data_IF_747533150469
#
_entry.id   IF_747533150469
#
_cell.length_a   1.000
_cell.length_b   1.000
_cell.length_c   1.000
_cell.angle_alpha   90.00
_cell.angle_beta   90.00
_cell.angle_gamma   90.00
#
_symmetry.space_group_name_H-M   'P 1'
#
loop_
_entity.id
_entity.type
_entity.pdbx_description
1 polymer ?
#
# COMPACT_ATOMS: atom_id res chain seq x y z
N UNK A 1 11.05 8.58 -9.04
CA UNK A 1 11.66 8.41 -10.54
C UNK A 1 12.03 7.45 -11.63
N UNK A 2 13.26 6.83 -10.90
CA UNK A 2 13.74 5.34 -11.55
C UNK A 2 12.68 4.80 -12.18
N UNK A 3 11.96 4.14 -11.25
CA UNK A 3 10.81 2.55 -11.65
C UNK A 3 9.59 2.44 -12.24
N UNK A 4 8.95 4.40 -11.70
CA UNK A 4 7.77 4.32 -12.60
C UNK A 4 7.55 5.85 -13.18
N UNK A 5 8.96 6.62 -13.34
CA UNK A 5 8.48 8.27 -13.96
C UNK A 5 8.30 9.23 -13.58
N UNK A 6 7.36 8.78 -11.92
CA UNK A 6 7.36 9.87 -10.96
C UNK A 6 7.93 10.55 -10.24
N UNK A 7 7.79 12.09 -10.46
CA UNK A 7 8.87 13.32 -10.07
C UNK A 7 8.31 13.95 -9.39
N UNK A 8 8.73 14.44 -8.14
CA UNK A 8 8.54 15.42 -7.08
C UNK A 8 7.59 16.36 -7.32
N UNK A 9 7.67 16.73 -8.70
CA UNK A 9 6.30 17.75 -9.37
C UNK A 9 5.08 17.17 -9.69
N UNK A 10 5.00 16.10 -9.68
CA UNK A 10 3.78 15.31 -9.48
C UNK A 10 2.86 14.49 -7.96
N UNK A 11 3.55 14.75 -7.31
CA UNK A 11 3.23 14.45 -6.08
C UNK A 11 3.41 15.58 -4.54
N UNK A 12 2.82 15.47 -3.60
CA UNK A 12 3.11 16.50 -2.39
C UNK A 12 3.16 15.62 -1.52
N UNK A 13 4.54 15.39 -1.18
CA UNK A 13 5.12 14.47 0.22
C UNK A 13 3.86 15.02 1.34
N UNK A 14 3.49 14.47 2.03
CA UNK A 14 2.40 14.02 3.27
C UNK A 14 3.54 14.28 4.72
N UNK A 15 4.41 12.95 4.69
CA UNK A 15 4.98 12.60 5.65
C UNK A 15 5.41 10.62 5.81
N UNK A 16 5.95 10.30 6.98
CA UNK A 16 6.54 9.33 7.22
C UNK A 16 5.32 8.47 7.92
N UNK A 17 5.38 7.49 7.80
CA UNK A 17 4.53 6.08 8.57
C UNK A 17 5.37 5.02 9.33
N UNK A 18 6.71 5.57 9.10
CA UNK A 18 7.57 5.09 10.30
C UNK A 18 8.10 3.58 9.55
N UNK A 19 8.86 3.04 10.53
CA UNK A 19 9.63 1.91 10.03
C UNK A 19 8.82 0.43 10.17
N UNK A 20 9.07 -0.50 9.19
CA UNK A 20 8.52 -1.62 8.78
C UNK A 20 9.45 -2.84 9.03
N UNK A 21 9.30 -3.74 9.89
CA UNK A 21 10.39 -5.02 10.11
C UNK A 21 10.18 -5.72 8.47
N UNK A 22 10.90 -6.28 8.13
CA UNK A 22 10.51 -7.53 7.51
C UNK A 22 10.69 -8.78 7.95
N UNK A 23 9.41 -9.72 7.49
CA UNK A 23 9.94 -10.84 8.62
C UNK A 23 10.52 -11.82 8.44
N UNK A 24 11.07 -11.73 6.92
CA UNK A 24 11.97 -12.48 6.28
C UNK A 24 13.28 -12.32 6.99
N UNK A 25 13.97 -11.07 6.49
CA UNK A 25 15.14 -10.94 6.62
C UNK A 25 15.73 -10.00 7.58
N UNK A 26 14.65 -9.43 8.29
CA UNK A 26 15.07 -8.98 9.70
C UNK A 26 15.90 -7.08 9.43
N UNK A 27 14.86 -6.90 8.19
CA UNK A 27 15.61 -5.32 7.62
C UNK A 27 14.16 -4.22 8.31
N UNK A 28 14.41 -3.08 8.12
CA UNK A 28 13.21 -1.73 8.44
C UNK A 28 13.43 -1.56 6.74
N UNK A 29 11.83 -1.51 6.55
CA UNK A 29 11.45 -0.58 5.63
C UNK A 29 11.01 0.47 6.12
N UNK A 30 11.47 2.02 5.20
CA UNK A 30 10.98 2.99 5.81
C UNK A 30 9.99 3.47 4.49
N UNK A 31 8.99 3.84 5.23
CA UNK A 31 7.80 4.01 4.49
C UNK A 31 7.12 5.37 4.63
N UNK A 32 7.04 6.21 3.22
CA UNK A 32 6.81 7.49 3.18
C UNK A 32 5.37 7.18 2.52
N UNK A 33 4.59 8.59 2.58
CA UNK A 33 3.04 8.68 1.97
C UNK A 33 3.06 9.84 1.51
N UNK A 34 3.14 10.53 0.69
CA UNK A 34 2.03 11.00 -0.44
C UNK A 34 0.85 11.34 -1.43
N UNK A 35 0.35 12.54 -1.63
CA UNK A 35 -0.67 12.80 -1.93
C UNK A 35 -0.37 13.31 -3.69
N UNK A 36 -1.22 12.62 -5.03
CA UNK A 36 -1.03 13.19 -6.24
C UNK A 36 -2.28 14.13 -6.45
N UNK A 37 -2.34 15.41 -6.51
CA UNK A 37 -3.42 16.16 -6.78
C UNK A 37 -3.79 16.23 -7.98
N UNK A 38 -3.18 15.38 -8.55
CA UNK A 38 -3.79 14.57 -10.38
C UNK A 38 -3.09 13.30 -10.39
N UNK A 39 -3.71 12.11 -11.19
CA UNK A 39 -3.36 11.07 -11.31
C UNK A 39 -2.20 11.08 -12.10
N UNK A 40 -1.15 10.56 -11.65
CA UNK A 40 0.45 10.50 -12.27
C UNK A 40 0.79 10.09 -13.49
N UNK A 41 1.52 10.73 -14.11
CA UNK A 41 1.84 10.22 -15.48
C UNK A 41 2.82 9.07 -15.43
N UNK A 42 2.53 7.59 -15.60
CA UNK A 42 3.64 6.80 -15.35
C UNK A 42 4.42 6.50 -16.51
N UNK A 43 5.81 6.64 -16.42
CA UNK A 43 6.88 5.66 -17.37
C UNK A 43 7.68 4.68 -17.04
N UNK A 44 7.12 3.58 -17.09
CA UNK A 44 7.62 1.88 -16.62
C UNK A 44 8.86 1.74 -16.66
N UNK A 45 9.67 1.66 -15.94
CA UNK A 45 10.97 0.96 -16.42
C UNK A 45 10.74 -0.61 -16.17
N UNK A 46 10.52 -1.35 -17.28
CA UNK A 46 9.99 -2.79 -17.88
C UNK A 46 11.01 -4.05 -16.85
N UNK A 47 12.20 -3.20 -17.18
CA UNK A 47 13.27 -4.15 -16.22
C UNK A 47 13.36 -4.40 -14.90
N UNK A 48 12.25 -3.81 -13.97
CA UNK A 48 12.16 -3.59 -12.69
C UNK A 48 10.95 -3.63 -12.36
N UNK A 49 9.73 -3.43 -13.31
CA UNK A 49 7.91 -3.20 -12.98
C UNK A 49 7.64 -3.98 -14.01
N UNK A 50 6.77 -5.13 -13.88
CA UNK A 50 6.00 -6.16 -14.60
C UNK A 50 4.52 -4.95 -14.78
N UNK A 51 4.25 -4.62 -13.79
CA UNK A 51 2.60 -4.22 -14.10
C UNK A 51 2.68 -2.29 -13.01
N UNK A 52 1.57 -1.62 -13.69
CA UNK A 52 1.36 -0.80 -12.27
C UNK A 52 -0.29 -1.50 -11.68
N UNK A 53 -0.45 -1.26 -10.64
CA UNK A 53 -1.95 -1.54 -10.31
C UNK A 53 -2.51 -0.42 -9.55
N UNK A 54 -3.51 0.56 -9.52
CA UNK A 54 -4.29 1.26 -8.78
C UNK A 54 -5.10 0.09 -8.34
N UNK A 55 -5.18 0.44 -6.58
CA UNK A 55 -6.23 -0.24 -6.44
C UNK A 55 -7.58 0.93 -5.56
N UNK A 56 -8.64 0.99 -5.59
CA UNK A 56 -9.78 2.06 -5.00
C UNK A 56 -9.87 1.50 -3.96
N UNK A 57 -9.37 3.22 -2.88
CA UNK A 57 -9.81 2.71 -1.59
C UNK A 57 -10.88 2.02 -1.23
N UNK A 58 -11.96 1.64 -1.29
CA UNK A 58 -13.30 1.34 -1.24
C UNK A 58 -13.15 -0.44 -1.40
N UNK A 59 -12.44 -0.92 -2.11
CA UNK A 59 -12.22 -1.96 -2.38
C UNK A 59 -11.12 -2.29 -1.14
N UNK A 60 -9.91 -1.67 -0.70
CA UNK A 60 -9.61 -2.10 0.11
C UNK A 60 -9.80 -1.78 1.75
N UNK A 61 -11.02 -0.75 1.69
CA UNK A 61 -11.81 -0.67 3.49
C UNK A 61 -12.72 -2.18 3.18
N UNK A 62 -13.24 -2.54 2.13
CA UNK A 62 -14.09 -3.69 2.25
C UNK A 62 -13.39 -5.29 2.74
N UNK A 63 -12.50 -4.99 2.79
CA UNK A 63 -11.17 -5.93 3.36
C UNK A 63 -10.43 -5.69 4.39
N UNK A 64 -11.21 -4.31 5.23
CA UNK A 64 -10.08 -3.93 5.82
C UNK A 64 -10.92 -4.39 7.53
N UNK A 65 -9.60 -5.29 8.27
CA UNK A 65 -9.96 -5.71 9.51
C UNK A 65 -9.39 -4.60 10.76
N UNK A 66 -10.37 -3.88 11.20
CA UNK A 66 -10.00 -2.76 12.49
C UNK A 66 -9.31 -3.36 13.29
N UNK A 67 -9.66 -4.88 14.06
CA UNK A 67 -9.64 -5.34 15.11
C UNK A 67 -8.65 -6.52 14.60
N UNK A 68 -7.97 -6.46 13.73
CA UNK A 68 -6.41 -7.18 13.31
C UNK A 68 -5.51 -7.60 14.89
N UNK A 69 -5.00 -8.59 15.28
CA UNK A 69 -4.68 -8.80 16.79
C UNK A 69 -2.95 -8.64 16.44
N UNK A 70 -2.18 -7.32 15.98
CA UNK A 70 -0.88 -7.53 15.65
C UNK A 70 0.23 -8.80 16.08
N UNK A 71 -0.14 -9.19 17.29
CA UNK A 71 0.58 -9.52 18.19
C UNK A 71 0.41 -11.39 17.84
N UNK A 72 -0.69 -11.49 17.02
CA UNK A 72 -0.66 -12.86 16.52
C UNK A 72 -0.13 -13.17 15.21
N UNK A 73 0.57 -14.24 15.22
CA UNK A 73 2.00 -14.38 13.73
C UNK A 73 0.76 -14.91 12.99
N UNK A 74 -0.22 -15.81 12.93
CA UNK A 74 -1.08 -16.06 11.77
C UNK A 74 -1.89 -15.23 11.20
N UNK A 75 -2.67 -13.94 12.27
CA UNK A 75 -3.11 -13.06 11.69
C UNK A 75 -2.30 -12.45 10.72
N UNK A 76 -1.13 -11.93 11.54
CA UNK A 76 -0.13 -11.02 10.62
C UNK A 76 0.08 -11.84 9.36
N UNK A 77 0.56 -13.25 9.14
CA UNK A 77 1.66 -13.57 7.90
C UNK A 77 0.48 -13.76 6.78
N UNK A 78 -1.12 -14.18 7.44
CA UNK A 78 -2.17 -14.20 6.04
C UNK A 78 -2.81 -13.01 5.85
N UNK A 79 -2.20 -11.88 6.16
CA UNK A 79 -2.79 -10.09 6.34
C UNK A 79 -2.65 -10.24 4.68
N UNK A 80 -3.85 -10.55 4.07
CA UNK A 80 -3.48 -9.51 2.62
C UNK A 80 -5.44 -8.59 1.87
N UNK A 81 -4.57 -8.22 1.23
CA UNK A 81 -6.14 -7.67 0.22
C UNK A 81 -5.81 -8.25 -1.30
N UNK A 82 -7.23 -8.39 -1.97
CA UNK A 82 -7.33 -9.15 -3.30
C UNK A 82 -7.98 -7.57 -4.00
N UNK A 83 -7.70 -7.62 -5.33
CA UNK A 83 -8.33 -6.69 -6.18
C UNK A 83 -8.39 -7.21 -7.33
N UNK A 84 -9.07 -7.32 -7.92
CA UNK A 84 -9.36 -7.94 -9.93
C UNK A 84 -9.60 -6.65 -10.65
N UNK A 85 -8.72 -5.69 -11.24
CA UNK A 85 -9.37 -4.96 -12.59
C UNK A 85 -9.91 -5.60 -13.63
N UNK A 86 -10.81 -4.59 -13.88
CA UNK A 86 -11.69 -5.64 -15.21
C UNK A 86 -10.70 -6.02 -16.45
N UNK A 87 -10.09 -4.80 -16.34
CA UNK A 87 -9.31 -5.66 -17.63
C UNK A 87 -7.81 -6.24 -17.57
N UNK A 88 -7.31 -6.83 -16.04
CA UNK A 88 -6.28 -7.46 -15.88
C UNK A 88 -7.08 -9.17 -15.97
N UNK A 89 -5.90 -9.89 -16.58
CA UNK A 89 -5.75 -11.26 -16.76
C UNK A 89 -5.84 -11.74 -15.17
N UNK A 90 -5.19 -11.34 -14.18
CA UNK A 90 -4.46 -11.76 -12.70
C UNK A 90 -5.05 -10.89 -11.51
N UNK A 91 -5.60 -11.73 -10.61
CA UNK A 91 -6.06 -10.55 -9.35
C UNK A 91 -4.93 -10.15 -8.76
N UNK A 92 -4.25 -8.87 -8.64
CA UNK A 92 -3.42 -8.51 -7.58
C UNK A 92 -3.89 -8.89 -6.14
N UNK A 93 -2.76 -9.27 -5.61
CA UNK A 93 -2.47 -10.08 -4.35
C UNK A 93 -1.36 -9.17 -3.47
N UNK A 94 -2.25 -8.46 -2.10
CA UNK A 94 -1.19 -7.83 -1.86
C UNK A 94 -1.10 -8.22 -0.39
N UNK A 95 0.19 -9.10 -0.30
CA UNK A 95 0.46 -9.81 0.99
C UNK A 95 1.27 -9.51 1.65
N UNK A 96 1.78 -9.76 2.85
CA UNK A 96 3.27 -9.79 3.49
C UNK A 96 3.60 -8.35 3.79
N UNK A 97 5.11 -7.58 3.67
CA UNK A 97 5.20 -6.62 4.24
C UNK A 97 4.23 -5.48 3.38
N UNK A 98 3.45 -4.97 2.08
CA UNK A 98 2.73 -4.25 2.03
C UNK A 98 1.69 -4.30 2.28
N UNK A 99 0.67 -5.75 2.59
CA UNK A 99 -0.11 -5.36 3.23
C UNK A 99 -0.33 -5.00 4.93
N UNK A 100 0.75 -5.10 5.53
CA UNK A 100 1.01 -4.87 6.45
C UNK A 100 0.96 -3.00 6.52
N UNK A 101 1.51 -2.44 5.73
CA UNK A 101 1.89 -1.35 5.47
C UNK A 101 0.62 -0.69 5.31
N UNK A 102 -0.54 -1.34 4.56
CA UNK A 102 -1.53 -0.99 3.12
C UNK A 102 -2.89 -0.89 4.68
N UNK A 103 -2.77 -2.03 5.76
CA UNK A 103 -3.39 -2.37 6.68
C UNK A 103 -3.09 -0.81 7.58
N UNK A 104 -2.02 -0.84 8.10
CA UNK A 104 -1.11 0.61 9.03
C UNK A 104 -2.28 1.55 8.46
N UNK A 105 -1.72 1.73 7.04
CA UNK A 105 -2.20 3.07 6.31
C UNK A 105 -3.93 3.49 6.74
N UNK A 106 -4.88 2.47 6.66
CA UNK A 106 -6.07 2.32 6.95
C UNK A 106 -6.54 2.62 8.16
N UNK A 107 -5.85 1.88 9.03
CA UNK A 107 -5.98 2.40 10.30
C UNK A 107 -5.68 3.74 10.70
N UNK A 108 -4.59 4.37 10.01
CA UNK A 108 -4.64 5.54 10.45
C UNK A 108 -5.51 6.22 9.80
N UNK A 109 -6.69 6.38 8.67
CA UNK A 109 -7.65 7.01 7.85
C UNK A 109 -8.48 6.84 8.56
N UNK A 110 -9.06 5.59 9.54
CA UNK A 110 -10.15 5.21 10.39
C UNK A 110 -10.38 6.22 11.20
N UNK A 111 -8.87 6.63 12.04
CA UNK A 111 -8.71 7.29 13.33
C UNK A 111 -9.13 8.68 13.04
N UNK A 112 -9.12 9.48 11.58
CA UNK A 112 -8.89 10.73 11.27
C UNK A 112 -10.74 10.55 11.25
N UNK A 113 -11.83 9.93 11.03
CA UNK A 113 -12.35 10.17 9.73
C UNK A 113 -13.75 9.88 11.12
N UNK A 114 -13.42 9.57 12.56
CA UNK A 114 -13.67 10.11 13.59
C UNK A 114 -13.76 11.01 14.27
N UNK A 115 -13.07 11.68 14.05
CA UNK A 115 -13.10 13.13 14.54
C UNK A 115 -13.71 14.51 13.99
N UNK A 116 -14.51 14.04 13.39
CA UNK A 116 -15.58 14.78 12.54
C UNK A 116 -16.82 14.72 13.35
#
# INVERSE_FOLDING_TARGET
>A
REEIGVGEDQFVYIGEMGFFETLTSGYDAAVHVAWCPRPPTYRVNRAEVAEIVEIPLDVLWRQFRPDLNFQDRDEVMYLGFRYRAQDSHQPANLWGLTARITHHFLLALSRSRTAD
#
